data_IF_156374726268
#
_entry.id   IF_156374726268
#
_cell.length_a   1.000
_cell.length_b   1.000
_cell.length_c   1.000
_cell.angle_alpha   90.00
_cell.angle_beta   90.00
_cell.angle_gamma   90.00
#
_symmetry.space_group_name_H-M   'P 1'
#
loop_
_entity.id
_entity.type
_entity.pdbx_description
1 polymer ?
#
# COMPACT_ATOMS: atom_id res chain seq x y z
N UNK A 1 7.56 -7.67 2.48
CA UNK A 1 6.48 -7.25 2.23
C UNK A 1 6.60 -6.13 1.41
N UNK A 2 6.73 -4.84 2.48
CA UNK A 2 7.03 -3.35 1.92
C UNK A 2 7.75 -3.38 0.33
N UNK A 3 8.86 -4.14 0.33
CA UNK A 3 9.44 -3.93 -1.39
C UNK A 3 8.66 -4.13 -2.49
N UNK A 4 7.88 -5.32 -2.28
CA UNK A 4 6.66 -5.83 -3.03
C UNK A 4 6.07 -4.39 -3.48
N UNK A 5 5.30 -3.92 -2.41
CA UNK A 5 4.31 -2.76 -2.74
C UNK A 5 5.26 -1.28 -3.32
N UNK A 6 6.03 -1.48 -3.10
CA UNK A 6 7.13 0.05 -3.56
C UNK A 6 7.38 -0.24 -4.89
N UNK A 7 7.70 -1.77 -5.21
CA UNK A 7 7.34 -2.13 -6.86
C UNK A 7 6.38 -1.78 -7.77
N UNK A 8 5.29 -2.42 -7.20
CA UNK A 8 4.01 -2.24 -7.70
C UNK A 8 3.82 -0.83 -8.06
N UNK A 9 4.03 0.06 -6.41
CA UNK A 9 3.63 1.30 -6.94
C UNK A 9 4.65 1.85 -7.99
N UNK A 10 5.97 1.61 -8.13
CA UNK A 10 6.78 2.03 -9.13
C UNK A 10 6.53 2.03 -10.87
N UNK A 11 5.76 0.42 -10.76
CA UNK A 11 5.31 -0.06 -12.15
C UNK A 11 3.86 0.54 -12.02
N UNK A 12 3.05 0.94 -11.48
CA UNK A 12 1.96 1.40 -11.59
C UNK A 12 2.11 3.29 -12.17
N UNK A 13 3.06 3.91 -11.17
CA UNK A 13 3.83 5.14 -11.86
C UNK A 13 4.12 5.31 -13.37
N UNK A 14 4.99 3.81 -13.57
CA UNK A 14 5.83 3.80 -14.84
C UNK A 14 4.83 4.05 -15.40
N UNK A 15 3.47 2.73 -15.64
CA UNK A 15 2.76 2.83 -16.70
C UNK A 15 1.70 3.87 -17.17
N UNK A 16 1.30 5.30 -15.84
CA UNK A 16 0.60 6.30 -15.96
C UNK A 16 2.09 7.43 -16.29
N UNK A 17 3.18 7.12 -16.52
CA UNK A 17 4.27 8.24 -17.09
C UNK A 17 4.39 9.22 -16.01
N UNK A 18 3.50 9.25 -15.03
CA UNK A 18 3.77 10.27 -13.33
C UNK A 18 4.90 9.37 -12.41
N UNK A 19 5.31 10.63 -11.63
CA UNK A 19 5.89 10.13 -10.16
C UNK A 19 5.16 10.17 -9.03
N UNK A 20 5.48 9.27 -8.09
CA UNK A 20 4.82 9.29 -7.10
C UNK A 20 5.06 9.73 -5.66
N UNK A 21 4.64 9.98 -4.59
CA UNK A 21 5.08 10.45 -3.52
C UNK A 21 4.43 9.00 -2.42
N UNK A 22 5.44 8.66 -1.14
CA UNK A 22 4.80 7.73 -1.02
C UNK A 22 4.97 8.29 0.71
N UNK A 23 3.67 8.04 1.26
CA UNK A 23 3.06 8.62 2.82
C UNK A 23 2.94 7.07 3.32
N UNK A 24 3.23 7.20 4.66
CA UNK A 24 2.99 5.79 5.38
C UNK A 24 2.90 6.61 7.08
N UNK A 25 1.95 5.20 7.53
CA UNK A 25 2.56 5.79 9.11
C UNK A 25 3.50 5.09 9.78
N UNK A 26 3.60 5.84 11.27
CA UNK A 26 4.87 5.81 11.42
C UNK A 26 5.37 4.27 12.27
N UNK A 27 6.53 3.81 11.84
CA UNK A 27 6.94 2.50 12.30
C UNK A 27 8.02 2.74 12.65
N UNK A 28 8.08 1.85 13.92
CA UNK A 28 10.10 1.54 14.38
C UNK A 28 10.75 1.53 13.65
N UNK A 29 11.06 1.11 12.67
CA UNK A 29 11.59 0.49 11.79
C UNK A 29 11.86 1.15 10.49
N UNK A 30 10.96 2.54 10.83
CA UNK A 30 11.14 3.56 9.67
C UNK A 30 12.61 4.16 8.80
N UNK A 31 13.51 4.39 9.53
CA UNK A 31 14.77 4.79 9.06
C UNK A 31 15.33 3.65 8.10
N UNK A 32 15.23 2.38 8.55
CA UNK A 32 15.38 1.19 7.50
C UNK A 32 14.68 1.14 6.38
N UNK A 33 13.50 1.51 6.49
CA UNK A 33 13.05 1.33 5.40
C UNK A 33 13.07 2.54 4.23
N UNK A 34 13.73 3.92 4.81
CA UNK A 34 14.21 4.76 4.04
C UNK A 34 15.40 4.64 3.45
N UNK A 35 15.85 3.71 4.31
CA UNK A 35 17.69 3.71 3.68
C UNK A 35 17.07 2.34 2.31
N UNK A 36 16.37 1.29 2.79
CA UNK A 36 16.13 0.44 2.10
C UNK A 36 15.60 1.12 0.36
N UNK A 37 14.55 2.55 0.36
CA UNK A 37 13.82 2.91 -0.40
C UNK A 37 15.55 3.24 -1.87
N UNK A 38 16.73 4.12 -0.86
CA UNK A 38 17.34 4.84 -1.20
C UNK A 38 18.03 3.43 -2.22
N UNK A 39 18.85 2.18 -1.56
CA UNK A 39 19.70 1.25 -2.09
C UNK A 39 18.25 0.95 -3.46
N UNK A 40 17.59 0.75 -3.04
CA UNK A 40 16.62 0.34 -4.04
C UNK A 40 16.51 1.61 -5.27
N UNK A 41 16.40 2.74 -5.22
CA UNK A 41 16.81 3.61 -6.52
C UNK A 41 17.98 3.46 -7.13
N UNK A 42 18.73 3.70 -6.37
CA UNK A 42 20.57 3.14 -6.89
C UNK A 42 20.81 2.29 -7.49
N UNK A 43 20.54 1.20 -6.60
CA UNK A 43 20.75 -0.19 -7.04
C UNK A 43 20.24 -1.15 -7.78
N UNK A 44 18.84 -1.18 -7.21
CA UNK A 44 17.85 -1.79 -7.93
C UNK A 44 17.32 -2.46 -6.52
N UNK A 45 16.20 -3.24 -6.79
CA UNK A 45 15.81 -4.04 -5.77
C UNK A 45 16.61 -5.56 -5.65
N UNK A 46 16.55 -6.21 -4.95
CA UNK A 46 16.60 -8.14 -5.07
C UNK A 46 15.71 -8.50 -5.40
N UNK A 47 16.25 -9.74 -5.97
CA UNK A 47 15.26 -10.96 -6.36
C UNK A 47 15.33 -10.72 -7.88
N UNK A 48 14.68 -12.15 -8.12
CA UNK A 48 14.47 -12.51 -9.69
C UNK A 48 14.05 -11.53 -10.56
N UNK A 49 13.19 -10.81 -10.20
CA UNK A 49 12.80 -9.56 -10.59
C UNK A 49 13.23 -8.18 -10.43
N UNK A 50 14.44 -7.84 -10.46
CA UNK A 50 15.02 -6.94 -9.68
C UNK A 50 14.36 -5.58 -10.51
N UNK A 51 14.13 -4.65 -9.91
CA UNK A 51 13.86 -3.12 -10.33
C UNK A 51 14.21 -2.41 -9.86
N UNK A 52 14.54 -1.00 -10.70
CA UNK A 52 14.73 -0.02 -10.19
C UNK A 52 13.84 0.97 -9.65
N UNK A 53 13.44 1.64 -8.50
CA UNK A 53 12.45 2.70 -7.99
C UNK A 53 12.56 4.22 -8.76
N UNK A 54 12.64 3.96 -9.74
CA UNK A 54 12.74 5.64 -10.31
C UNK A 54 11.82 6.37 -10.40
N UNK A 55 10.27 5.91 -10.27
CA UNK A 55 9.05 6.93 -10.23
C UNK A 55 9.04 7.45 -8.62
N UNK A 56 9.31 6.62 -7.64
CA UNK A 56 9.02 7.07 -5.85
C UNK A 56 10.21 8.23 -5.88
N UNK A 57 9.99 9.61 -5.90
CA UNK A 57 10.22 11.05 -5.63
C UNK A 57 10.88 10.63 -4.05
N UNK A 58 12.13 11.26 -3.99
CA UNK A 58 12.20 11.44 -2.73
C UNK A 58 12.37 10.14 -1.86
N UNK A 59 11.96 10.29 -0.58
CA UNK A 59 11.48 9.23 0.45
C UNK A 59 10.39 8.82 0.90
N UNK A 60 10.18 7.76 1.61
CA UNK A 60 8.84 7.40 2.70
C UNK A 60 8.96 9.08 3.69
N UNK A 61 7.92 9.26 3.51
CA UNK A 61 7.37 9.93 4.38
C UNK A 61 6.49 9.35 5.23
N UNK A 62 6.93 9.51 6.60
CA UNK A 62 6.28 8.56 8.04
C UNK A 62 5.71 9.85 8.65
N UNK A 63 4.44 9.80 8.67
CA UNK A 63 3.47 10.72 9.91
C UNK A 63 2.98 10.31 10.58
N UNK A 64 2.41 10.51 11.82
CA UNK A 64 1.79 9.95 12.49
C UNK A 64 0.03 10.17 12.15
N UNK A 65 -0.49 9.05 12.12
CA UNK A 65 -1.95 8.33 11.38
C UNK A 65 -3.05 9.66 12.63
N UNK A 66 -2.66 9.73 13.70
CA UNK A 66 -3.70 10.76 14.21
C UNK A 66 -3.86 12.14 14.04
N UNK A 67 -2.59 12.27 13.06
CA UNK A 67 -2.62 14.02 11.94
C UNK A 67 -3.07 13.77 10.73
N UNK A 68 -3.25 12.43 9.92
CA UNK A 68 -3.57 12.49 9.02
C UNK A 68 -4.97 11.70 8.66
N UNK A 69 -5.76 12.48 8.63
CA UNK A 69 -7.33 11.78 8.09
C UNK A 69 -6.66 10.75 6.55
N UNK A 70 -6.01 11.18 6.06
CA UNK A 70 -5.54 9.89 4.32
C UNK A 70 -5.05 8.64 5.24
N UNK A 71 -4.34 9.23 6.20
CA UNK A 71 -3.56 7.87 6.75
C UNK A 71 -4.41 6.94 7.03
N UNK A 72 -5.77 7.84 7.96
CA UNK A 72 -6.93 6.88 8.51
C UNK A 72 -7.97 6.25 7.49
N UNK A 73 -7.73 6.84 6.15
CA UNK A 73 -9.24 6.02 5.38
C UNK A 73 -7.96 5.02 4.44
N UNK A 74 -6.36 5.22 4.42
CA UNK A 74 -5.60 4.01 3.92
C UNK A 74 -6.13 2.30 5.26
N UNK A 75 -6.12 2.84 6.27
CA UNK A 75 -6.54 2.15 7.31
C UNK A 75 -7.77 1.77 7.44
N UNK A 76 -8.44 1.95 6.71
CA UNK A 76 -9.94 1.64 7.28
C UNK A 76 -10.17 0.80 6.09
N UNK A 77 -9.46 1.11 4.99
CA UNK A 77 -9.70 0.43 3.74
C UNK A 77 -9.05 -0.55 3.74
N UNK A 78 -8.05 -0.91 4.02
CA UNK A 78 -7.05 -2.00 4.54
C UNK A 78 -8.07 -3.26 5.28
N UNK A 79 -8.12 -2.64 6.62
CA UNK A 79 -9.16 -3.48 7.06
C UNK A 79 -9.88 -4.14 6.86
N UNK A 80 -11.19 -3.00 6.23
CA UNK A 80 -12.39 -3.86 5.23
C UNK A 80 -12.01 -4.50 4.05
N UNK A 81 -10.61 -4.71 3.69
CA UNK A 81 -10.23 -5.86 2.72
C UNK A 81 -9.97 -6.58 3.58
N UNK A 82 -9.00 -6.64 4.32
CA UNK A 82 -8.98 -8.09 4.98
C UNK A 82 -10.20 -8.91 5.66
N UNK A 83 -10.36 -8.10 6.41
CA UNK A 83 -11.96 -8.73 6.68
C UNK A 83 -13.10 -9.51 5.89
N UNK A 84 -13.27 -8.70 4.66
CA UNK A 84 -14.08 -9.85 3.84
C UNK A 84 -13.14 -10.78 2.70
N UNK A 85 -11.50 -10.52 3.08
CA UNK A 85 -10.99 -12.11 3.00
C UNK A 85 -10.88 -13.10 3.87
N UNK A 86 -10.94 -12.45 4.96
CA UNK A 86 -10.66 -13.74 6.11
C UNK A 86 -11.69 -14.06 7.29
N UNK A 87 -12.72 -13.05 7.21
CA UNK A 87 -13.98 -13.53 7.54
C UNK A 87 -15.29 -13.68 6.52
N UNK A 88 -16.06 -14.53 7.28
CA UNK A 88 -17.08 -14.95 6.56
C UNK A 88 -18.27 -14.17 7.33
N UNK A 89 -18.90 -13.30 6.73
CA UNK A 89 -20.35 -12.66 7.99
C UNK A 89 -21.10 -13.93 7.93
N UNK A 90 -21.72 -13.55 8.65
CA UNK A 90 -22.71 -14.45 9.39
C UNK A 90 -24.05 -13.68 9.70
N UNK A 91 -24.04 -12.15 9.94
CA UNK A 91 -25.46 -11.49 9.09
C UNK A 91 -25.15 -10.50 7.75
N UNK A 92 -26.08 -11.04 7.05
CA UNK A 92 -27.10 -10.70 5.55
C UNK A 92 -26.33 -9.22 5.79
N UNK A 93 -26.79 -8.48 6.49
CA UNK A 93 -27.21 -6.67 6.93
C UNK A 93 -25.38 -5.99 7.01
N UNK A 94 -24.72 -7.36 7.65
CA UNK A 94 -23.78 -6.97 8.01
C UNK A 94 -22.90 -7.08 6.74
N UNK A 95 -22.52 -8.14 5.71
CA UNK A 95 -22.23 -8.15 4.11
C UNK A 95 -22.76 -6.89 3.22
N UNK A 96 -23.69 -7.16 3.25
CA UNK A 96 -24.71 -5.92 2.19
C UNK A 96 -23.87 -4.55 2.46
N UNK A 97 -23.37 -4.01 4.08
CA UNK A 97 -22.67 -2.61 3.97
C UNK A 97 -21.16 -2.75 3.77
N UNK A 98 -21.02 -3.96 4.45
CA UNK A 98 -19.18 -3.93 3.57
C UNK A 98 -19.23 -4.03 1.73
N UNK A 99 -19.66 -4.94 1.48
CA UNK A 99 -19.79 -4.55 -0.40
C UNK A 99 -20.53 -3.52 -0.65
N UNK A 100 -21.23 -2.93 0.18
CA UNK A 100 -21.58 -0.96 -0.83
C UNK A 100 -20.06 -0.48 -0.26
N UNK A 101 -19.60 -0.49 1.05
CA UNK A 101 -18.26 0.48 1.37
C UNK A 101 -17.21 -0.40 0.51
N UNK A 102 -17.12 -1.58 -0.02
CA UNK A 102 -16.36 -2.02 -0.45
C UNK A 102 -16.27 -1.19 -2.22
N UNK A 103 -17.31 -1.14 -3.05
CA UNK A 103 -18.06 -0.89 -4.21
C UNK A 103 -17.02 0.44 -4.56
N UNK A 104 -17.05 1.31 -3.69
CA UNK A 104 -16.95 2.74 -3.40
C UNK A 104 -14.96 2.88 -3.86
N UNK A 105 -14.46 2.16 -3.00
CA UNK A 105 -13.08 1.98 -3.35
C UNK A 105 -13.02 0.59 -4.55
N UNK A 106 -13.20 -0.04 -4.75
CA UNK A 106 -12.88 -1.45 -6.39
C UNK A 106 -12.79 -0.56 -6.97
N UNK A 107 -13.48 0.61 -7.44
CA UNK A 107 -13.27 1.34 -8.86
C UNK A 107 -12.01 1.83 -9.08
N UNK A 108 -10.99 2.06 -8.09
CA UNK A 108 -9.90 2.78 -7.74
C UNK A 108 -8.58 1.23 -7.58
N UNK A 109 -8.85 0.72 -6.90
CA UNK A 109 -7.90 -0.78 -6.85
C UNK A 109 -6.92 -0.85 -8.01
N UNK A 110 -5.68 -0.96 -7.99
CA UNK A 110 -4.81 -1.19 -8.96
C UNK A 110 -4.35 -2.71 -8.94
N UNK A 111 -4.49 -3.03 -7.55
CA UNK A 111 -3.57 -3.98 -6.87
C UNK A 111 -3.65 -4.59 -5.91
N UNK A 112 -4.78 -5.88 -5.56
CA UNK A 112 -4.54 -6.36 -4.01
C UNK A 112 -3.58 -7.97 -3.96
N UNK A 113 -3.71 -7.71 -3.06
CA UNK A 113 -3.08 -8.90 -2.41
C UNK A 113 -2.91 -9.08 -0.89
N UNK A 114 -3.67 -10.58 -0.25
CA UNK A 114 -3.57 -11.04 0.94
C UNK A 114 -2.08 -11.60 1.15
N UNK A 115 -1.62 -11.58 2.41
CA UNK A 115 -0.82 -12.39 2.77
C UNK A 115 -1.19 -14.00 3.97
N UNK A 116 -0.74 -14.78 3.31
CA UNK A 116 -1.50 -16.29 4.01
C UNK A 116 -0.17 -16.94 4.35
N UNK A 117 -0.39 -17.03 5.73
CA UNK A 117 1.15 -18.11 6.44
C UNK A 117 1.24 -19.60 6.50
#
# INVERSE_FOLDING_TARGET
>A
MLQHVMEQVNSFARAEKEHVLIIADEVADQDDHRQKLWEYKRDGTPGYQSSKLDRIVDTIHFAPSKASRLLQAVDLIAFLHRRRETHVETDDRARRVNDRLWSHVKIRVQHEHVWLP
#
